data_IF_443953031322
#
_entry.id   IF_443953031322
#
_cell.length_a   1.000
_cell.length_b   1.000
_cell.length_c   1.000
_cell.angle_alpha   90.00
_cell.angle_beta   90.00
_cell.angle_gamma   90.00
#
_symmetry.space_group_name_H-M   'P 1'
#
loop_
_entity.id
_entity.type
_entity.pdbx_description
1 polymer ?
#
# COMPACT_ATOMS: atom_id res chain seq x y z
N UNK A 1 -15.83 -2.15 -0.51
CA UNK A 1 -15.10 -2.69 -0.22
C UNK A 1 -14.64 -2.26 1.35
N UNK A 2 -14.52 -2.13 2.49
CA UNK A 2 -13.95 -1.38 3.38
C UNK A 2 -12.46 -2.07 3.76
N UNK A 3 -11.25 -0.79 3.85
CA UNK A 3 -10.15 -1.37 4.08
C UNK A 3 -9.95 -0.61 5.42
N UNK A 4 -9.23 -1.28 6.31
CA UNK A 4 -9.03 -0.61 7.64
C UNK A 4 -7.51 -1.40 8.06
N UNK A 5 -6.98 -0.72 9.26
CA UNK A 5 -5.58 -0.58 9.70
C UNK A 5 -6.49 -1.15 11.12
N UNK A 6 -7.70 -1.35 11.21
CA UNK A 6 -7.91 -1.90 12.93
C UNK A 6 -8.05 -3.29 12.31
N UNK A 7 -8.42 -4.17 13.28
CA UNK A 7 -8.28 -5.65 13.14
C UNK A 7 -10.14 -5.84 13.31
N UNK A 8 -10.64 -5.04 13.75
CA UNK A 8 -12.45 -4.97 13.59
C UNK A 8 -13.19 -3.87 13.24
N UNK A 9 -14.28 -3.88 12.43
CA UNK A 9 -15.16 -2.98 12.34
C UNK A 9 -16.46 -2.96 13.18
N UNK A 10 -17.00 -1.74 13.45
CA UNK A 10 -17.53 -1.11 14.31
C UNK A 10 -19.37 -1.65 14.08
N UNK A 11 -19.74 -2.19 14.88
CA UNK A 11 -21.40 -2.88 14.19
C UNK A 11 -21.50 -3.97 13.30
N UNK A 12 -20.27 -4.59 13.03
CA UNK A 12 -20.38 -5.87 12.14
C UNK A 12 -19.42 -6.59 12.51
N UNK A 13 -20.61 -7.95 12.67
CA UNK A 13 -19.95 -9.19 13.12
C UNK A 13 -18.74 -9.69 11.60
N UNK A 14 -17.92 -9.62 12.34
CA UNK A 14 -17.15 -11.05 10.80
C UNK A 14 -17.75 -12.26 11.20
N UNK A 15 -18.06 -13.29 10.09
CA UNK A 15 -18.85 -14.28 10.01
C UNK A 15 -17.76 -15.68 9.70
N UNK A 16 -16.24 -14.83 8.45
CA UNK A 16 -15.17 -15.65 7.91
C UNK A 16 -14.12 -14.76 7.87
N UNK A 17 -13.10 -15.23 8.51
CA UNK A 17 -11.12 -15.19 8.25
C UNK A 17 -11.09 -15.86 6.64
N UNK A 18 -10.41 -14.77 5.91
CA UNK A 18 -9.82 -15.81 5.07
C UNK A 18 -8.63 -15.34 4.95
N UNK A 19 -7.60 -16.15 4.36
CA UNK A 19 -5.92 -16.00 4.23
C UNK A 19 -5.48 -14.43 4.14
N UNK A 20 -4.56 -13.97 5.02
CA UNK A 20 -3.95 -12.79 4.60
C UNK A 20 -3.33 -12.48 2.91
N UNK A 21 -3.78 -11.29 2.86
CA UNK A 21 -3.42 -11.11 1.17
C UNK A 21 -2.63 -9.92 1.21
N UNK A 22 -1.65 -9.76 -0.02
CA UNK A 22 -0.46 -8.92 -0.06
C UNK A 22 -0.90 -8.42 -1.68
N UNK A 23 -0.14 -7.12 -1.80
CA UNK A 23 -0.10 -6.35 -3.07
C UNK A 23 1.48 -5.59 -2.92
N UNK A 24 1.99 -5.52 -3.83
CA UNK A 24 3.78 -5.15 -3.84
C UNK A 24 3.26 -4.21 -5.14
N UNK A 25 4.34 -2.78 -4.98
CA UNK A 25 4.51 -2.43 -6.41
C UNK A 25 6.09 -1.84 -6.10
N UNK A 26 6.30 -1.77 -7.08
CA UNK A 26 8.69 -1.55 -6.98
C UNK A 26 8.61 -0.29 -7.85
N UNK A 27 9.41 0.91 -7.28
CA UNK A 27 9.83 2.04 -8.13
C UNK A 27 11.51 1.59 -7.93
N UNK A 28 11.96 2.16 -9.14
CA UNK A 28 13.21 1.72 -9.55
C UNK A 28 13.88 3.59 -9.41
N UNK A 29 15.41 3.02 -9.29
CA UNK A 29 16.46 4.37 -9.19
C UNK A 29 15.96 4.98 -10.00
N UNK A 30 15.39 5.55 -11.56
CA UNK A 30 15.04 6.15 -12.69
C UNK A 30 14.14 7.04 -11.96
N UNK A 31 13.15 6.46 -11.53
CA UNK A 31 12.08 6.96 -11.65
C UNK A 31 12.33 7.88 -9.92
N UNK A 32 13.58 7.59 -8.45
CA UNK A 32 13.81 8.36 -8.14
C UNK A 32 14.94 9.74 -8.57
N UNK A 33 15.58 9.13 -9.45
CA UNK A 33 16.68 10.45 -9.69
C UNK A 33 15.94 11.28 -10.60
N UNK A 34 14.79 11.05 -11.30
CA UNK A 34 13.89 12.43 -11.91
C UNK A 34 13.69 13.40 -10.99
N UNK A 35 13.23 12.75 -9.45
CA UNK A 35 12.68 13.13 -8.02
C UNK A 35 13.92 14.07 -7.15
N UNK A 36 15.14 13.28 -7.71
CA UNK A 36 16.60 14.13 -7.18
C UNK A 36 16.92 15.06 -7.65
N UNK A 37 17.01 15.12 -9.12
CA UNK A 37 17.23 16.12 -10.02
C UNK A 37 16.35 17.71 -9.38
N UNK A 38 15.20 17.78 -9.06
CA UNK A 38 14.14 18.27 -8.55
C UNK A 38 14.67 18.98 -6.85
N UNK A 39 15.40 17.84 -6.44
CA UNK A 39 15.47 17.74 -5.01
C UNK A 39 16.63 19.01 -4.14
N UNK A 40 17.81 18.93 -5.64
CA UNK A 40 18.95 19.39 -5.24
C UNK A 40 18.75 21.30 -4.65
N UNK A 41 17.49 21.38 -5.30
CA UNK A 41 17.61 23.29 -5.35
C UNK A 41 16.47 23.52 -3.61
N UNK A 42 16.22 21.88 -2.94
CA UNK A 42 14.88 22.11 -2.16
C UNK A 42 15.59 21.52 -0.77
N UNK A 43 16.42 22.44 0.07
CA UNK A 43 16.99 21.82 1.20
C UNK A 43 15.73 22.46 2.51
N UNK A 44 15.32 21.80 2.46
CA UNK A 44 14.00 21.56 4.58
C UNK A 44 12.85 21.43 4.27
N UNK A 45 12.06 21.83 2.73
CA UNK A 45 10.71 21.38 2.77
C UNK A 45 10.34 20.46 1.83
N UNK A 46 8.99 19.94 2.21
CA UNK A 46 8.77 18.34 1.71
C UNK A 46 8.77 18.83 0.20
N UNK A 47 8.89 17.66 -0.33
CA UNK A 47 9.70 17.92 -2.01
C UNK A 47 7.81 17.48 -2.52
N UNK A 48 7.06 18.05 -2.77
CA UNK A 48 5.88 17.97 -3.15
C UNK A 48 5.53 16.88 -4.21
N UNK A 49 6.61 16.74 -4.93
CA UNK A 49 7.19 15.52 -6.12
C UNK A 49 7.42 13.84 -5.68
N UNK A 50 8.23 14.17 -4.88
CA UNK A 50 8.60 13.11 -3.74
C UNK A 50 7.20 12.84 -3.31
N UNK A 51 6.72 13.33 -2.06
CA UNK A 51 5.54 12.86 -1.34
C UNK A 51 4.36 12.66 -2.73
N UNK A 52 4.06 13.23 -3.59
CA UNK A 52 3.02 12.88 -4.82
C UNK A 52 3.35 11.76 -5.31
N UNK A 53 4.55 11.43 -5.22
CA UNK A 53 4.92 9.73 -6.14
C UNK A 53 4.80 8.66 -4.76
N UNK A 54 5.11 8.93 -3.96
CA UNK A 54 4.85 7.86 -2.90
C UNK A 54 3.24 7.74 -2.39
N UNK A 55 2.55 8.82 -3.02
CA UNK A 55 0.98 9.00 -2.99
C UNK A 55 0.64 8.35 -3.89
N UNK A 56 1.27 8.11 -4.57
CA UNK A 56 0.60 7.55 -6.10
C UNK A 56 0.98 5.82 -5.95
N UNK A 57 2.14 5.50 -5.19
CA UNK A 57 2.31 4.37 -5.28
C UNK A 57 1.43 3.58 -4.17
N UNK A 58 1.37 4.34 -3.06
CA UNK A 58 -0.19 4.30 -1.77
C UNK A 58 -1.26 4.13 -2.64
N UNK A 59 -1.92 4.16 -3.58
CA UNK A 59 -3.07 4.53 -4.07
C UNK A 59 -3.04 2.86 -4.96
N UNK A 60 -2.01 3.01 -5.58
CA UNK A 60 -1.60 2.15 -6.36
C UNK A 60 -1.61 0.43 -6.09
N UNK A 61 -0.93 0.24 -4.77
CA UNK A 61 -1.07 -0.84 -3.62
C UNK A 61 -2.21 -0.97 -3.29
N UNK A 62 -2.89 -0.33 -2.64
CA UNK A 62 -3.91 -0.09 -1.82
C UNK A 62 -5.12 -0.76 -3.14
N UNK A 63 -5.29 -0.24 -4.51
CA UNK A 63 -6.24 -0.65 -5.72
C UNK A 63 -6.29 -2.11 -6.14
N UNK A 64 -4.39 -2.32 -5.85
CA UNK A 64 -4.10 -3.77 -6.66
C UNK A 64 -4.79 -5.01 -5.46
N UNK A 65 -4.28 -4.51 -3.98
CA UNK A 65 -4.68 -4.98 -2.91
C UNK A 65 -6.64 -5.36 -3.09
N UNK A 66 -7.31 -3.68 -2.98
CA UNK A 66 -8.50 -4.53 -3.32
C UNK A 66 -9.22 -5.35 -4.17
N UNK A 67 -8.48 -5.13 -6.00
CA UNK A 67 -8.70 -6.30 -6.36
C UNK A 67 -8.56 -7.74 -6.69
N UNK A 68 -7.58 -7.87 -5.93
CA UNK A 68 -6.89 -9.13 -5.47
C UNK A 68 -8.15 -9.39 -4.80
N UNK A 69 -8.58 -8.82 -3.39
CA UNK A 69 -9.74 -9.28 -2.48
C UNK A 69 -10.96 -9.19 -2.76
N UNK A 70 -11.44 -8.44 -4.10
CA UNK A 70 -12.64 -8.76 -5.10
C UNK A 70 -12.63 -10.24 -5.39
N UNK A 71 -11.92 -11.01 -5.64
CA UNK A 71 -11.71 -12.35 -5.82
C UNK A 71 -11.92 -13.24 -5.40
N UNK A 72 -11.71 -13.13 -4.52
CA UNK A 72 -12.24 -13.80 -2.87
C UNK A 72 -13.96 -13.39 -2.55
N UNK A 73 -14.31 -12.78 -2.65
CA UNK A 73 -15.98 -12.62 -2.50
C UNK A 73 -15.69 -11.46 -1.04
N UNK A 74 -14.78 -11.29 -0.52
CA UNK A 74 -14.53 -10.72 0.97
C UNK A 74 -15.71 -9.43 0.97
N UNK A 75 -15.92 -8.98 1.97
CA UNK A 75 -16.38 -7.84 2.23
C UNK A 75 -15.78 -6.58 2.85
N UNK A 76 -14.32 -6.98 3.70
CA UNK A 76 -13.75 -6.06 4.04
C UNK A 76 -12.13 -6.31 4.10
N UNK A 77 -11.03 -5.63 4.23
CA UNK A 77 -9.83 -5.94 4.63
C UNK A 77 -9.49 -5.28 5.80
N UNK A 78 -9.03 -6.26 6.89
CA UNK A 78 -8.81 -5.62 8.10
C UNK A 78 -7.29 -5.58 8.68
N UNK A 79 -6.68 -5.31 9.93
CA UNK A 79 -5.46 -5.38 10.17
C UNK A 79 -4.38 -4.67 8.55
N UNK A 80 -5.01 -3.89 7.86
CA UNK A 80 -4.29 -3.03 6.79
C UNK A 80 -3.12 -2.86 7.26
N UNK A 81 -1.93 -3.23 6.68
CA UNK A 81 -0.30 -2.35 7.11
C UNK A 81 0.16 -2.34 5.73
N UNK A 82 0.83 -1.17 5.62
CA UNK A 82 1.73 -0.48 4.11
C UNK A 82 3.36 -0.69 4.66
N UNK A 83 4.17 -1.37 4.33
CA UNK A 83 5.67 -1.32 4.60
C UNK A 83 6.24 -0.76 2.96
N UNK A 84 7.56 -0.26 3.76
CA UNK A 84 8.08 0.46 2.32
C UNK A 84 9.61 0.00 2.72
N UNK A 85 10.08 -0.83 2.29
CA UNK A 85 11.37 -1.24 2.06
C UNK A 85 12.39 -0.72 0.69
N UNK A 86 13.76 -0.24 1.22
CA UNK A 86 14.74 0.26 0.53
C UNK A 86 15.51 -1.18 -0.18
N UNK A 87 15.57 -1.71 -1.12
CA UNK A 87 16.46 -2.59 -2.09
C UNK A 87 18.00 -1.99 -2.73
N UNK A 88 18.86 -2.26 -2.06
CA UNK A 88 20.13 -1.55 -2.48
C UNK A 88 21.21 -2.83 -3.00
N UNK A 89 21.19 -2.79 -4.34
CA UNK A 89 21.87 -3.69 -4.90
C UNK A 89 22.51 -3.09 -6.75
N UNK A 90 24.11 -3.20 -6.79
CA UNK A 90 24.69 -2.96 -7.62
C UNK A 90 24.45 -2.04 -8.23
N UNK A 91 24.70 -0.74 -7.22
CA UNK A 91 24.22 1.03 -7.63
C UNK A 91 22.61 1.64 -7.75
N UNK A 92 21.91 0.78 -8.30
CA UNK A 92 20.45 1.20 -8.10
C UNK A 92 19.76 0.90 -6.80
N UNK A 93 19.33 1.93 -6.27
CA UNK A 93 18.54 2.06 -5.11
C UNK A 93 16.78 2.05 -5.94
N UNK A 94 16.24 1.05 -4.93
CA UNK A 94 15.04 0.39 -5.32
C UNK A 94 14.12 0.55 -4.00
N UNK A 95 13.24 1.10 -4.25
CA UNK A 95 11.88 1.38 -3.25
C UNK A 95 10.75 -0.07 -3.46
N UNK A 96 10.04 -0.76 -2.56
CA UNK A 96 9.38 -1.45 -2.63
C UNK A 96 8.33 -0.62 -1.76
N UNK A 97 7.52 -0.94 -2.01
CA UNK A 97 5.95 -0.58 -1.14
C UNK A 97 5.10 -2.26 -1.53
N UNK A 98 4.85 -2.55 -0.24
CA UNK A 98 3.79 -3.60 0.44
C UNK A 98 2.51 -3.42 1.08
N UNK A 99 1.56 -3.40 0.30
CA UNK A 99 0.48 -3.48 1.36
C UNK A 99 0.16 -5.36 2.11
N UNK A 100 -0.84 -5.43 2.84
CA UNK A 100 -0.56 -6.42 3.55
C UNK A 100 -2.12 -6.53 4.66
N UNK A 101 -3.09 -7.11 4.18
CA UNK A 101 -4.28 -7.66 5.27
C UNK A 101 -4.79 -8.54 4.85
N UNK A 102 -5.56 -8.87 6.08
CA UNK A 102 -6.36 -10.17 5.99
C UNK A 102 -8.09 -9.71 5.75
N UNK A 103 -8.05 -10.68 4.71
CA UNK A 103 -9.87 -10.82 3.89
C UNK A 103 -10.97 -10.95 4.89
N UNK A 104 -11.96 -10.71 5.34
CA UNK A 104 -13.57 -11.12 5.85
C UNK A 104 -14.60 -11.04 5.41
N UNK A 105 -15.23 -11.84 5.63
CA UNK A 105 -16.73 -12.03 5.09
C UNK A 105 -17.60 -11.03 6.44
N UNK A 106 -18.47 -10.25 6.04
CA UNK A 106 -18.92 -9.49 7.42
C UNK A 106 -20.60 -10.04 7.26
N UNK A 107 -21.18 -10.08 8.48
CA UNK A 107 -22.48 -9.86 8.49
C UNK A 107 -23.72 -9.21 8.33
N UNK A 108 -24.40 -8.89 7.19
CA UNK A 108 -25.38 -8.13 6.56
C UNK A 108 -26.46 -7.63 7.77
N UNK A 109 -26.32 -6.63 8.25
CA UNK A 109 -27.54 -5.81 8.41
C UNK A 109 -29.02 -6.50 7.99
#
# INVERSE_FOLDING_TARGET
MIVTSTNTIEGREVLRYFDPISATAVIGANALSEIGASFVDFFGGRSRNYENKLQELYKSVVESLKQNARSYRADAVIGFSVNIDELSGKGTQMFMITAIGTLVLLKHL
#
